data_IF_785614428075
#
_entry.id   IF_785614428075
#
_cell.length_a   1.000
_cell.length_b   1.000
_cell.length_c   1.000
_cell.angle_alpha   90.00
_cell.angle_beta   90.00
_cell.angle_gamma   90.00
#
_symmetry.space_group_name_H-M   'P 1'
#
loop_
_entity.id
_entity.type
_entity.pdbx_description
1 polymer ?
#
# COMPACT_ATOMS: atom_id res chain seq x y z
N UNK A 1 -3.76 -4.04 3.52
CA UNK A 1 -3.67 -4.50 2.47
C UNK A 1 -4.52 -4.51 1.48
N UNK A 2 -4.46 -4.93 0.08
CA UNK A 2 -5.65 -4.64 -0.61
C UNK A 2 -5.99 -5.76 -1.46
N UNK A 3 -7.02 -6.17 -2.00
CA UNK A 3 -7.17 -7.35 -3.44
C UNK A 3 -6.66 -6.45 -4.31
N UNK A 4 -5.61 -7.53 -5.65
CA UNK A 4 -5.38 -6.56 -6.32
C UNK A 4 -5.88 -6.67 -7.73
N UNK A 5 -5.77 -5.54 -8.53
CA UNK A 5 -6.51 -5.75 -9.88
C UNK A 5 -5.72 -6.91 -10.74
N UNK A 6 -6.07 -7.24 -11.56
CA UNK A 6 -5.52 -8.06 -13.03
C UNK A 6 -4.40 -7.83 -13.09
N UNK A 7 -4.25 -6.25 -13.38
CA UNK A 7 -2.96 -5.68 -13.87
C UNK A 7 -1.70 -5.71 -12.64
N UNK A 8 -1.93 -5.90 -11.49
CA UNK A 8 -1.02 -5.46 -10.50
C UNK A 8 -0.64 -6.92 -10.04
N UNK A 9 0.59 -7.10 -9.13
CA UNK A 9 1.09 -8.42 -8.96
C UNK A 9 -0.60 -9.03 -7.92
N UNK A 10 -0.47 -10.20 -7.41
CA UNK A 10 -1.49 -10.86 -6.75
C UNK A 10 -1.44 -10.97 -6.11
N UNK A 11 -2.02 -10.76 -4.81
CA UNK A 11 -2.65 -10.74 -3.25
C UNK A 11 -2.91 -11.74 -2.79
N UNK A 12 -3.99 -12.72 -3.21
CA UNK A 12 -4.71 -13.21 -2.38
C UNK A 12 -4.07 -14.62 -1.27
N UNK A 13 -2.74 -15.36 -2.17
CA UNK A 13 -2.14 -16.34 -1.47
C UNK A 13 -1.66 -15.26 0.27
N UNK A 14 -1.23 -14.35 -0.15
CA UNK A 14 -0.45 -13.52 0.65
C UNK A 14 -1.54 -13.02 1.55
N UNK A 15 -2.60 -12.60 1.24
CA UNK A 15 -3.68 -12.27 2.48
C UNK A 15 -3.86 -13.58 3.21
N UNK A 16 -4.00 -14.79 2.32
CA UNK A 16 -4.52 -16.04 3.08
C UNK A 16 -3.40 -16.78 4.17
N UNK A 17 -2.51 -16.48 3.77
CA UNK A 17 -1.44 -16.60 4.55
C UNK A 17 -1.28 -15.82 6.00
N UNK A 18 -1.83 -14.23 5.98
CA UNK A 18 -1.46 -13.38 6.59
C UNK A 18 -2.52 -13.80 7.93
N UNK A 19 -4.04 -13.85 7.02
CA UNK A 19 -4.95 -14.48 8.31
C UNK A 19 -4.41 -15.68 8.89
N UNK A 20 -3.95 -16.67 8.14
CA UNK A 20 -4.16 -18.44 8.84
C UNK A 20 -2.61 -17.66 9.49
N UNK A 21 -1.86 -16.83 10.03
CA UNK A 21 -0.43 -16.59 10.94
C UNK A 21 -1.38 -15.80 11.99
N UNK A 22 -2.68 -15.59 11.56
CA UNK A 22 -3.38 -15.18 12.88
C UNK A 22 -3.64 -13.28 12.85
N UNK A 23 -3.34 -12.67 11.83
CA UNK A 23 -3.09 -11.42 11.52
C UNK A 23 -4.54 -10.98 11.32
N UNK A 24 -4.92 -9.83 11.55
CA UNK A 24 -6.28 -9.47 11.25
C UNK A 24 -5.81 -8.52 10.15
N UNK A 25 -6.15 -8.18 8.44
CA UNK A 25 -6.36 -7.85 7.63
C UNK A 25 -7.30 -6.79 7.21
N UNK A 26 -6.78 -5.67 6.73
CA UNK A 26 -7.98 -4.73 7.13
C UNK A 26 -7.94 -4.29 5.17
N UNK A 27 -8.50 -4.21 4.45
CA UNK A 27 -9.25 -4.36 2.81
C UNK A 27 -9.69 -2.99 2.71
N UNK A 28 -9.40 -2.44 1.40
CA UNK A 28 -9.94 -0.66 1.31
C UNK A 28 -11.75 -0.87 0.80
N UNK A 29 -12.30 0.15 1.00
CA UNK A 29 -13.36 0.61 0.50
C UNK A 29 -13.69 2.01 0.03
N UNK A 30 -13.35 1.87 -1.38
CA UNK A 30 -13.47 3.34 -2.17
C UNK A 30 -14.70 3.47 -2.12
N UNK A 31 -14.68 5.18 -1.68
CA UNK A 31 -16.02 5.64 -1.44
C UNK A 31 -16.16 6.63 -2.84
N UNK A 32 -17.06 7.02 -2.63
CA UNK A 32 -17.17 8.10 -4.41
C UNK A 32 -16.36 9.27 -4.25
N UNK A 33 -15.98 9.76 -3.29
CA UNK A 33 -15.20 10.71 -3.38
C UNK A 33 -13.83 10.66 -3.39
N UNK A 34 -13.68 9.46 -4.17
CA UNK A 34 -12.18 8.82 -3.66
C UNK A 34 -11.33 8.60 -2.86
N UNK A 35 -12.04 8.43 -1.34
CA UNK A 35 -11.80 8.42 0.08
C UNK A 35 -11.74 7.12 -0.35
N UNK A 36 -10.45 6.46 0.82
CA UNK A 36 -10.40 5.14 1.65
C UNK A 36 -11.23 5.36 2.95
N UNK A 37 -12.02 3.83 3.30
CA UNK A 37 -12.58 3.59 4.53
C UNK A 37 -11.65 2.12 4.40
N UNK A 38 -11.77 1.59 5.63
CA UNK A 38 -11.12 0.17 6.01
C UNK A 38 -12.53 -0.55 6.12
N UNK A 39 -12.02 -2.01 6.47
CA UNK A 39 -13.11 -3.15 6.29
C UNK A 39 -11.96 -4.47 6.84
N UNK A 40 -12.78 -4.67 8.06
CA UNK A 40 -12.16 -6.06 8.73
C UNK A 40 -13.29 -6.76 8.63
N UNK A 41 -13.31 -8.05 8.50
CA UNK A 41 -14.25 -9.39 8.37
C UNK A 41 -15.60 -8.56 8.21
N UNK A 42 -16.13 -7.12 7.30
CA UNK A 42 -18.06 -7.14 6.89
C UNK A 42 -17.84 -5.73 8.15
N UNK A 43 -16.42 -5.73 8.75
CA UNK A 43 -16.65 -4.70 10.21
C UNK A 43 -16.33 -3.55 9.48
N UNK A 44 -17.12 -2.14 9.43
CA UNK A 44 -16.18 -1.48 8.86
C UNK A 44 -15.53 -0.13 9.95
N UNK A 45 -14.39 0.40 9.67
CA UNK A 45 -13.20 0.28 10.78
C UNK A 45 -12.81 2.18 10.43
N UNK A 46 -13.55 2.85 9.48
CA UNK A 46 -13.71 4.23 9.68
C UNK A 46 -12.09 4.83 8.14
N UNK A 47 -12.03 5.66 8.34
CA UNK A 47 -10.86 6.77 7.35
C UNK A 47 -9.71 5.98 8.23
N UNK A 48 -9.80 6.49 9.42
CA UNK A 48 -8.24 6.70 10.34
C UNK A 48 -7.71 5.45 10.82
N UNK A 49 -8.00 4.30 10.34
CA UNK A 49 -7.88 2.44 11.09
C UNK A 49 -6.55 2.45 10.42
N UNK A 50 -5.68 2.64 9.59
CA UNK A 50 -4.78 2.89 9.45
C UNK A 50 -3.55 3.16 10.61
N UNK A 51 -3.96 3.65 11.64
CA UNK A 51 -3.34 4.45 12.33
C UNK A 51 -3.02 3.36 13.83
N UNK A 52 -3.72 2.15 13.46
CA UNK A 52 -3.41 1.34 14.37
C UNK A 52 -3.24 -0.27 13.48
N UNK A 53 -2.58 0.01 12.44
CA UNK A 53 -1.77 -0.88 11.41
C UNK A 53 -0.32 -1.08 11.76
N UNK A 54 0.29 -2.46 11.82
CA UNK A 54 1.85 -2.68 12.03
C UNK A 54 2.20 -2.65 11.16
N UNK A 55 2.02 -2.80 9.64
CA UNK A 55 2.18 -3.14 8.73
C UNK A 55 1.15 -2.72 7.47
N UNK A 56 1.94 -1.87 6.27
CA UNK A 56 0.87 -1.50 5.85
C UNK A 56 1.49 -2.07 4.24
N UNK A 57 0.49 -2.65 3.80
CA UNK A 57 0.94 -2.72 1.79
C UNK A 57 0.24 -2.10 1.14
N UNK A 58 1.07 -1.62 0.35
CA UNK A 58 -0.07 -0.72 -1.06
C UNK A 58 -0.16 -0.65 -2.18
N UNK A 59 -1.16 -0.94 -3.27
CA UNK A 59 -1.04 -0.96 -4.55
C UNK A 59 0.39 0.61 -5.26
N UNK A 60 0.90 0.26 -5.89
CA UNK A 60 1.36 1.34 -6.70
C UNK A 60 1.40 1.08 -8.52
N UNK A 61 1.79 2.49 -9.33
CA UNK A 61 2.22 2.13 -10.33
C UNK A 61 3.51 2.01 -10.55
N UNK A 62 4.25 2.34 -10.23
CA UNK A 62 5.71 2.62 -9.62
C UNK A 62 6.45 3.14 -8.53
N UNK A 63 7.60 2.63 -8.31
CA UNK A 63 7.97 3.62 -6.84
C UNK A 63 9.27 3.86 -7.08
N UNK A 64 10.54 4.99 -6.80
CA UNK A 64 11.30 5.77 -6.96
C UNK A 64 12.34 4.98 -5.36
N UNK A 65 13.56 5.52 -5.84
CA UNK A 65 14.55 4.76 -5.23
C UNK A 65 14.51 5.56 -3.74
N UNK A 66 13.57 6.52 -3.36
CA UNK A 66 13.63 7.82 -2.41
C UNK A 66 12.08 7.39 -1.76
N UNK A 67 11.58 6.53 -2.46
CA UNK A 67 10.05 5.96 -1.94
C UNK A 67 8.67 6.98 -2.24
N UNK A 68 9.09 7.16 -3.11
CA UNK A 68 8.37 8.18 -4.18
C UNK A 68 7.20 7.05 -5.11
N UNK A 69 5.86 6.99 -4.49
CA UNK A 69 4.95 6.28 -5.09
C UNK A 69 3.91 6.68 -6.16
N UNK A 70 3.70 5.92 -7.16
CA UNK A 70 2.86 6.46 -8.00
C UNK A 70 1.60 5.89 -8.42
N UNK A 71 0.62 6.81 -8.05
CA UNK A 71 -1.12 5.56 -7.84
C UNK A 71 -2.06 6.11 -9.25
N UNK A 72 -3.07 5.96 -8.77
CA UNK A 72 -3.90 5.84 -10.33
C UNK A 72 -3.86 7.13 -10.66
N UNK A 73 -4.29 8.14 -10.13
CA UNK A 73 -4.31 9.63 -10.02
C UNK A 73 -5.53 10.26 -9.18
N UNK A 74 -6.01 9.50 -8.71
CA UNK A 74 -7.95 9.71 -7.40
C UNK A 74 -7.12 10.34 -6.50
N UNK A 75 -5.19 9.98 -5.69
CA UNK A 75 -5.10 10.29 -4.54
C UNK A 75 -5.37 10.08 -3.34
N UNK A 76 -6.51 8.12 -3.62
CA UNK A 76 -7.00 8.15 -2.34
C UNK A 76 -5.78 7.38 -1.69
N UNK A 77 -4.99 6.51 -2.14
CA UNK A 77 -3.95 6.04 -0.87
C UNK A 77 -2.76 7.58 0.03
N UNK A 78 -2.35 8.60 -1.23
CA UNK A 78 -1.90 9.46 -0.61
C UNK A 78 -2.80 9.64 0.63
N UNK A 79 -4.14 10.43 0.65
CA UNK A 79 -4.94 10.85 1.56
C UNK A 79 -4.77 9.95 2.77
N UNK A 80 -5.15 8.34 2.74
CA UNK A 80 -5.32 7.51 3.18
C UNK A 80 -3.71 7.32 4.23
N UNK A 81 -2.59 7.41 3.20
CA UNK A 81 -1.43 7.02 4.27
C UNK A 81 -1.14 8.17 5.29
N UNK A 82 -1.63 9.20 5.50
CA UNK A 82 -1.67 10.25 6.33
C UNK A 82 -1.67 9.59 7.72
N UNK A 83 -2.46 8.55 7.61
CA UNK A 83 -3.00 8.16 9.37
C UNK A 83 -2.05 6.77 9.52
N UNK A 84 -1.07 6.69 8.93
CA UNK A 84 -0.04 5.73 9.26
C UNK A 84 0.72 6.38 10.12
N UNK A 85 1.58 5.33 11.14
CA UNK A 85 2.27 6.00 12.41
C UNK A 85 3.66 6.11 11.15
N UNK A 86 4.63 6.93 11.84
CA UNK A 86 6.19 7.08 11.48
C UNK A 86 6.66 5.81 11.22
N UNK A 87 6.68 5.14 12.38
CA UNK A 87 7.66 3.80 12.79
C UNK A 87 6.88 2.54 11.54
N UNK A 88 5.86 3.16 11.50
CA UNK A 88 5.12 1.56 10.53
C UNK A 88 5.54 1.17 9.35
N UNK A 89 6.47 0.35 8.53
CA UNK A 89 6.63 0.39 7.14
C UNK A 89 5.32 0.05 6.49
N UNK A 90 5.87 1.16 5.20
CA UNK A 90 4.60 0.87 3.97
C UNK A 90 5.51 0.34 2.54
N UNK A 91 5.11 -0.88 2.72
CA UNK A 91 5.58 -2.17 1.50
C UNK A 91 4.41 -1.68 0.13
N UNK A 92 4.69 -1.03 -0.83
CA UNK A 92 4.15 -1.62 -2.11
C UNK A 92 4.47 -2.72 -3.01
N UNK A 93 3.44 -3.34 -3.41
CA UNK A 93 3.58 -4.51 -3.89
C UNK A 93 3.84 -3.88 -5.46
N UNK A 94 4.88 -4.61 -6.34
CA UNK A 94 5.26 -3.84 -7.88
C UNK A 94 5.63 -5.16 -8.68
N UNK A 95 5.41 -5.08 -9.77
CA UNK A 95 6.20 -6.09 -10.80
C UNK A 95 7.71 -5.85 -10.71
N UNK A 96 8.45 -6.37 -11.12
CA UNK A 96 10.04 -5.96 -11.03
C UNK A 96 10.65 -4.90 -11.85
N UNK A 97 9.98 -4.58 -12.46
CA UNK A 97 10.63 -3.31 -13.88
C UNK A 97 9.85 -1.97 -13.19
N UNK A 98 8.78 -1.92 -12.32
CA UNK A 98 8.21 -1.02 -11.66
C UNK A 98 8.70 0.04 -11.00
N UNK A 99 10.06 -0.53 -10.24
CA UNK A 99 10.54 -0.49 -8.63
C UNK A 99 11.84 1.32 -9.89
N UNK A 100 12.06 2.07 -9.82
CA UNK A 100 12.15 2.99 -11.33
C UNK A 100 13.62 3.71 -10.59
N UNK A 101 14.55 3.87 -10.91
CA UNK A 101 15.65 4.58 -11.12
C UNK A 101 15.68 6.28 -11.35
N UNK A 102 14.53 6.75 -11.96
CA UNK A 102 14.63 8.35 -12.44
C UNK A 102 13.13 8.54 -11.00
N UNK A 103 13.28 9.80 -10.83
CA UNK A 103 12.12 10.65 -10.06
C UNK A 103 10.78 10.31 -10.13
N UNK A 104 9.90 9.49 -9.15
CA UNK A 104 8.41 9.80 -9.75
C UNK A 104 8.10 10.96 -9.02
N UNK A 105 6.94 12.06 -9.90
CA UNK A 105 6.42 12.95 -9.82
C UNK A 105 5.68 12.31 -7.82
N UNK A 106 5.64 13.43 -7.02
CA UNK A 106 5.35 12.87 -5.74
C UNK A 106 4.89 14.84 -5.31
N UNK A 107 4.12 15.32 -4.51
CA UNK A 107 4.00 16.10 -3.71
C UNK A 107 4.52 15.80 -2.51
N UNK A 108 5.67 17.45 -1.86
CA UNK A 108 6.02 17.02 -0.63
C UNK A 108 5.44 16.69 0.50
N UNK A 109 4.50 16.71 0.69
CA UNK A 109 3.74 16.32 1.58
C UNK A 109 3.32 15.06 1.84
N UNK A 110 3.55 13.69 0.62
CA UNK A 110 2.55 12.62 0.43
C UNK A 110 3.93 12.08 0.78
N UNK A 111 3.14 10.70 1.57
CA UNK A 111 3.59 9.85 2.18
C UNK A 111 4.57 9.00 1.54
N UNK A 112 5.82 8.67 2.29
CA UNK A 112 6.80 7.84 1.30
C UNK A 112 6.87 6.46 2.07
N UNK A 113 6.73 5.77 0.59
CA UNK A 113 6.99 3.71 1.39
C UNK A 113 8.50 3.60 1.02
N UNK A 114 8.37 2.62 2.25
CA UNK A 114 9.82 2.31 3.21
C UNK A 114 10.59 1.40 2.92
N UNK A 115 10.07 0.43 1.85
CA UNK A 115 10.18 -0.81 0.81
C UNK A 115 9.21 -1.30 -0.11
N UNK A 116 9.76 -1.80 -1.10
CA UNK A 116 8.76 -2.28 -1.86
C UNK A 116 8.89 -3.71 -2.12
N UNK A 117 7.91 -4.60 -2.65
CA UNK A 117 8.09 -6.25 -2.81
C UNK A 117 7.69 -6.39 -4.33
N UNK A 118 8.71 -7.31 -4.91
CA UNK A 118 8.34 -8.03 -5.93
C UNK A 118 8.40 -9.52 -6.10
N UNK A 119 7.65 -10.09 -7.77
CA UNK A 119 7.42 -11.67 -7.50
C UNK A 119 9.16 -11.89 -7.60
N UNK A 120 9.93 -11.20 -8.62
CA UNK A 120 11.11 -12.07 -8.78
C UNK A 120 12.62 -11.46 -8.04
N UNK A 121 12.19 -10.44 -7.07
CA UNK A 121 13.43 -9.59 -6.46
C UNK A 121 13.27 -9.72 -5.25
N UNK A 122 12.07 -9.58 -4.90
CA UNK A 122 11.76 -10.07 -2.89
C UNK A 122 11.69 -8.96 -2.59
N UNK A 123 11.88 -8.63 -1.69
CA UNK A 123 11.78 -7.33 -0.46
C UNK A 123 13.10 -6.67 -0.80
N UNK A 124 12.77 -5.24 -0.75
CA UNK A 124 13.93 -4.31 -1.20
C UNK A 124 13.54 -2.97 -0.59
N UNK A 125 14.36 -2.95 0.86
CA UNK A 125 14.48 -1.57 1.62
C UNK A 125 14.88 -0.56 0.41
N UNK A 126 13.83 0.41 1.09
CA UNK A 126 14.66 1.89 0.14
C UNK A 126 14.86 2.97 1.70
N UNK A 127 15.64 3.86 0.72
CA UNK A 127 16.22 4.78 1.56
C UNK A 127 17.74 5.51 1.77
#
# INVERSE_FOLDING_TARGET
>A
AYVALPTEPPTMAMLERLRAAGHEVLLPVLLADKSLEWDLDRTWQGPEALASCDLVLTPGLAVDRSGRRLGQGGGSYDRALVHVRPDVDIVTLLWDDELLDTDVPAEPHDRRVTAVLTPGRGLIRLG
#
